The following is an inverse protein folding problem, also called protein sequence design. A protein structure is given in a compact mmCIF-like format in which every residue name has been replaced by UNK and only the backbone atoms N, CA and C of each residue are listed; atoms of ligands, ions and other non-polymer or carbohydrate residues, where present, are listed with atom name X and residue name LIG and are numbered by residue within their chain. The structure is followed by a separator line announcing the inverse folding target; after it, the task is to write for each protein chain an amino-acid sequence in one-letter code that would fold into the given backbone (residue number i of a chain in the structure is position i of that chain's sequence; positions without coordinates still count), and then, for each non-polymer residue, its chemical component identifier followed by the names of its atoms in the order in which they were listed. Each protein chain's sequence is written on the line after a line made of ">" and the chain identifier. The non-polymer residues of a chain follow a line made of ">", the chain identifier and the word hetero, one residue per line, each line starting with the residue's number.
data_IF_510364342679
#
_entry.id   IF_510364342679
#
_cell.length_a   1.000
_cell.length_b   1.000
_cell.length_c   1.000
_cell.angle_alpha   90.00
_cell.angle_beta   90.00
_cell.angle_gamma   90.00
#
_symmetry.space_group_name_H-M   'P 1'
#
loop_
_entity.id
_entity.type
_entity.pdbx_description
1 polymer ?
#
# COMPACT_ATOMS: atom_id res chain seq x y z
N UNK A 1 8.62 5.57 -4.96
CA UNK A 1 7.53 6.08 -4.20
C UNK A 1 6.03 6.59 -4.69
N UNK A 2 4.99 6.66 -4.12
CA UNK A 2 3.75 6.95 -4.83
C UNK A 2 2.54 6.82 -3.42
N UNK A 3 1.72 7.48 -3.55
CA UNK A 3 0.21 7.71 -3.05
C UNK A 3 -0.59 6.75 -3.29
N UNK A 4 -1.04 5.67 -2.26
CA UNK A 4 -1.96 5.39 -2.53
C UNK A 4 -3.83 6.00 -2.74
N UNK A 5 -3.90 5.16 -3.78
CA UNK A 5 -5.32 6.22 -4.31
C UNK A 5 -6.63 4.77 -4.41
N UNK A 6 -6.38 3.93 -4.23
CA UNK A 6 -7.37 2.53 -3.78
C UNK A 6 -6.40 1.89 -3.37
N UNK A 7 -7.13 0.98 -2.21
CA UNK A 7 -6.77 -0.37 -1.40
C UNK A 7 -7.80 -1.11 -1.70
N UNK A 8 -7.39 -2.77 -1.71
CA UNK A 8 -8.46 -4.00 -2.04
C UNK A 8 -8.47 -4.05 -0.60
N UNK A 9 -9.70 -5.06 -0.62
CA UNK A 9 -10.09 -5.52 0.18
C UNK A 9 -8.80 -6.75 1.20
N UNK A 10 -7.86 -6.74 0.89
CA UNK A 10 -6.34 -6.96 0.70
C UNK A 10 -6.64 -8.77 0.76
N UNK A 11 -5.37 -9.62 1.09
CA UNK A 11 -5.18 -10.88 0.82
C UNK A 11 -6.33 -11.62 1.38
N UNK A 12 -6.45 -13.31 0.71
CA UNK A 12 -7.24 -14.65 1.63
C UNK A 12 -6.37 -15.46 1.81
N UNK A 13 -6.09 -16.10 3.26
CA UNK A 13 -5.49 -16.50 3.57
C UNK A 13 -5.90 -18.42 2.84
N UNK A 14 -5.03 -19.37 3.11
CA UNK A 14 -5.63 -20.99 2.56
C UNK A 14 -6.91 -21.04 3.53
N UNK A 15 -7.23 -20.66 4.42
CA UNK A 15 -8.97 -20.77 5.18
C UNK A 15 -9.77 -19.95 4.53
N UNK A 16 -9.26 -19.16 4.00
CA UNK A 16 -10.32 -18.09 2.90
C UNK A 16 -10.93 -16.92 4.08
N UNK A 17 -9.77 -16.95 5.47
CA UNK A 17 -10.19 -15.74 5.74
C UNK A 17 -9.28 -14.52 5.22
N UNK A 18 -9.98 -13.16 4.89
CA UNK A 18 -9.67 -11.92 4.78
C UNK A 18 -8.66 -11.46 5.78
N UNK A 19 -7.07 -11.21 5.29
CA UNK A 19 -6.62 -10.29 5.66
C UNK A 19 -6.46 -9.02 5.37
N UNK A 20 -7.06 -8.39 6.31
CA UNK A 20 -7.32 -6.68 6.26
C UNK A 20 -5.64 -6.05 5.92
N UNK A 21 -5.74 -5.24 4.53
CA UNK A 21 -4.48 -4.58 4.29
C UNK A 21 -3.83 -3.56 5.32
N UNK A 22 -3.22 -2.94 5.73
CA UNK A 22 -2.93 -2.29 6.29
C UNK A 22 -2.79 -0.91 5.98
N UNK A 23 -2.88 -0.78 5.06
CA UNK A 23 -2.68 0.86 3.97
C UNK A 23 -3.36 0.98 3.80
N UNK A 24 -3.40 2.54 3.56
CA UNK A 24 -4.55 3.44 3.59
C UNK A 24 -4.86 4.34 2.18
N UNK A 25 -5.64 4.56 1.82
CA UNK A 25 -5.89 5.90 0.61
C UNK A 25 -5.41 7.13 1.31
N UNK A 26 -4.42 7.94 0.37
CA UNK A 26 -3.89 8.74 0.81
C UNK A 26 -2.11 8.66 1.47
N UNK A 27 -2.14 7.11 1.73
CA UNK A 27 -1.18 6.74 2.38
C UNK A 27 0.10 6.82 1.79
N UNK A 28 1.63 7.74 1.93
CA UNK A 28 2.70 7.68 0.96
C UNK A 28 3.52 6.40 1.14
N UNK A 29 4.08 5.67 -0.09
CA UNK A 29 4.73 4.62 0.27
C UNK A 29 6.28 4.58 -0.96
N UNK A 30 6.82 3.35 -0.06
CA UNK A 30 7.78 3.05 -1.05
C UNK A 30 7.79 1.75 -0.79
N UNK A 31 8.16 1.27 -2.35
CA UNK A 31 8.03 0.41 -3.42
C UNK A 31 9.31 0.17 -4.32
N UNK A 32 9.81 -1.24 -4.89
CA UNK A 32 10.76 -1.10 -5.44
C UNK A 32 10.58 -0.77 -6.63
N UNK A 33 11.39 -0.14 -7.33
CA UNK A 33 11.47 0.33 -8.85
C UNK A 33 11.01 -0.62 -10.00
N UNK A 34 10.97 -1.84 -9.60
CA UNK A 34 10.45 -3.15 -10.75
C UNK A 34 9.10 -3.77 -9.58
N UNK A 35 8.82 -3.05 -8.92
CA UNK A 35 7.41 -3.30 -8.64
C UNK A 35 6.31 -2.72 -9.08
N UNK A 36 5.29 -4.23 -8.93
CA UNK A 36 3.57 -3.50 -9.48
C UNK A 36 3.88 -3.62 -11.32
N UNK A 37 2.27 -3.69 -11.65
CA UNK A 37 2.23 -4.09 -12.76
C UNK A 37 1.60 -2.17 -13.42
N UNK A 38 1.48 -1.92 -14.45
CA UNK A 38 0.89 -0.95 -14.98
C UNK A 38 -0.39 -0.96 -15.77
N UNK A 39 -1.60 -0.36 -14.78
CA UNK A 39 -3.13 -0.40 -15.40
C UNK A 39 -3.38 0.55 -15.69
N UNK A 40 -4.22 0.56 -17.12
CA UNK A 40 -4.89 1.74 -17.71
C UNK A 40 -6.62 1.57 -16.95
N UNK A 41 -6.87 2.35 -16.05
CA UNK A 41 -8.17 2.83 -15.52
C UNK A 41 -9.14 4.06 -15.54
N UNK A 42 -9.69 3.95 -16.36
CA UNK A 42 -10.94 5.85 -17.03
C UNK A 42 -9.84 6.14 -17.59
N UNK A 43 -8.45 5.85 -18.19
CA UNK A 43 -7.57 6.76 -18.90
C UNK A 43 -6.80 7.15 -17.91
N UNK A 44 -6.58 7.13 -17.04
CA UNK A 44 -5.27 7.02 -16.25
C UNK A 44 -4.30 5.82 -15.75
N UNK A 45 -3.15 5.96 -16.53
CA UNK A 45 -2.15 5.19 -15.90
C UNK A 45 -1.59 4.92 -14.19
N UNK A 46 -2.38 4.20 -13.71
CA UNK A 46 -1.73 3.14 -12.67
C UNK A 46 -1.11 2.65 -11.97
N UNK A 47 -0.46 2.25 -11.24
CA UNK A 47 0.34 0.78 -10.80
C UNK A 47 -0.35 0.08 -9.87
N UNK A 48 -0.69 -0.96 -10.26
CA UNK A 48 -0.95 -2.05 -9.23
C UNK A 48 -0.20 -2.83 -8.32
N UNK A 49 0.04 -2.67 -7.58
CA UNK A 49 1.14 -4.24 -6.70
C UNK A 49 0.10 -4.87 -5.25
N UNK A 50 1.22 -5.85 -4.98
CA UNK A 50 1.14 -6.32 -3.89
C UNK A 50 1.19 -5.65 -2.44
N UNK A 51 0.46 -5.79 -1.13
CA UNK A 51 0.74 -4.95 -0.02
C UNK A 51 2.25 -5.28 0.17
N UNK A 52 2.85 -6.76 -0.01
CA UNK A 52 3.81 -7.35 -0.10
C UNK A 52 5.19 -6.62 -0.67
N UNK A 53 5.11 -6.01 -1.49
CA UNK A 53 5.53 -5.79 -2.33
C UNK A 53 6.03 -4.12 -1.74
N UNK A 54 5.55 -3.24 -0.92
CA UNK A 54 5.86 -2.38 -0.56
C UNK A 54 7.03 -2.38 0.38
N UNK A 55 7.47 -1.56 0.57
CA UNK A 55 8.99 -1.54 1.83
C UNK A 55 8.98 -0.81 2.79
N UNK A 56 7.60 0.37 2.81
CA UNK A 56 7.33 0.87 3.95
C UNK A 56 6.45 2.07 3.57
N UNK A 57 5.57 2.17 4.42
CA UNK A 57 4.91 3.87 4.41
C UNK A 57 5.45 5.07 4.95
N UNK A 58 5.64 5.73 3.73
CA UNK A 58 6.31 7.69 4.49
C UNK A 58 5.34 8.40 5.09
N UNK A 59 6.08 8.40 6.27
CA UNK A 59 5.46 9.32 7.59
C UNK A 59 6.51 10.53 7.07
N UNK A 60 5.82 11.47 6.27
CA UNK A 60 5.98 13.04 6.00
C UNK A 60 5.54 13.94 7.16
N UNK A 61 5.72 13.24 8.56
CA UNK A 61 5.35 14.07 9.58
C UNK A 61 5.86 13.49 10.83
N UNK A 62 6.96 14.28 11.62
CA UNK A 62 7.65 13.80 12.10
C UNK A 62 7.01 12.60 13.45
N UNK A 63 7.28 11.43 13.17
CA UNK A 63 7.02 10.55 13.79
C UNK A 63 6.51 10.91 15.35
N UNK A 64 5.15 10.65 15.55
CA UNK A 64 4.55 10.94 16.15
C UNK A 64 5.10 9.37 17.12
N UNK A 65 5.56 9.54 18.57
CA UNK A 65 6.20 8.63 19.19
C UNK A 65 5.21 8.66 19.76
N UNK A 66 4.88 6.62 19.67
CA UNK A 66 4.26 6.06 20.37
C UNK A 66 5.06 6.19 21.66
N UNK A 67 4.84 6.58 22.20
CA UNK A 67 5.51 6.45 24.20
C UNK A 67 5.01 5.41 24.57
N UNK A 68 5.55 4.35 24.50
CA UNK A 68 5.47 2.98 25.21
C UNK A 68 5.64 3.63 26.67
N UNK A 69 4.33 3.43 27.23
CA UNK A 69 4.38 4.09 28.65
C UNK A 69 5.23 2.74 29.49
#
# INVERSE_FOLDING_TARGET
>A
QGEITAVGPGGRDEAGKLIPIDLKVGDRVLFGKWSGNEVKLDGQELLIMKESDIMGVLTDLPAAKKKAA
#
